data_IF_461829157207
#
_entry.id   IF_461829157207
#
_cell.length_a   1.000
_cell.length_b   1.000
_cell.length_c   1.000
_cell.angle_alpha   90.00
_cell.angle_beta   90.00
_cell.angle_gamma   90.00
#
_symmetry.space_group_name_H-M   'P 1'
#
loop_
_entity.id
_entity.type
_entity.pdbx_description
1 polymer ?
#
# COMPACT_ATOMS: atom_id res chain seq x y z
N UNK A 1 -12.93 28.01 10.63
CA UNK A 1 -13.24 26.72 10.05
C UNK A 1 -11.69 25.99 9.74
N UNK A 2 -11.55 25.26 10.66
CA UNK A 2 -10.49 24.29 10.03
C UNK A 2 -10.50 23.12 9.23
N UNK A 3 -10.09 23.01 8.27
CA UNK A 3 -9.60 22.40 6.80
C UNK A 3 -8.40 21.21 6.97
N UNK A 4 -8.20 20.30 7.94
CA UNK A 4 -7.36 19.27 8.14
C UNK A 4 -6.27 19.35 6.36
N UNK A 5 -5.09 19.36 6.66
CA UNK A 5 -4.36 19.68 5.39
C UNK A 5 -4.77 18.07 5.00
N UNK A 6 -4.94 17.61 3.40
CA UNK A 6 -4.38 16.17 2.87
C UNK A 6 -2.85 15.77 3.26
N UNK A 7 -2.48 15.24 4.15
CA UNK A 7 -1.32 14.27 4.05
C UNK A 7 -1.15 13.31 3.13
N UNK A 8 0.32 13.42 2.94
CA UNK A 8 0.22 11.88 2.18
C UNK A 8 0.62 10.43 2.96
N UNK A 9 -0.41 9.66 2.51
CA UNK A 9 -0.50 8.45 3.02
C UNK A 9 -0.90 7.16 2.06
N UNK A 10 0.35 6.41 2.95
CA UNK A 10 -0.33 4.96 1.93
C UNK A 10 -0.63 4.12 2.85
N UNK A 11 -1.96 3.35 1.79
CA UNK A 11 -2.69 1.97 2.68
C UNK A 11 -2.70 1.55 1.49
N UNK A 12 -2.43 0.02 1.52
CA UNK A 12 -2.47 -1.39 0.88
C UNK A 12 -3.11 -2.55 2.15
N UNK A 13 -4.12 -3.22 1.33
CA UNK A 13 -4.40 -4.37 2.43
C UNK A 13 -5.19 -5.08 1.33
N UNK A 14 -5.11 -6.86 2.26
CA UNK A 14 -5.55 -7.92 1.43
C UNK A 14 -6.43 -8.18 2.13
N UNK A 15 -7.48 -8.55 1.34
CA UNK A 15 -8.88 -8.83 1.85
C UNK A 15 -8.95 -10.68 1.01
N UNK A 16 -9.93 -11.21 1.64
CA UNK A 16 -10.45 -12.62 0.96
C UNK A 16 -11.85 -12.15 0.31
N UNK A 17 -12.77 -13.48 -0.62
CA UNK A 17 -13.74 -12.71 -1.39
C UNK A 17 -14.79 -12.58 -0.72
N UNK A 18 -14.91 -12.49 0.61
CA UNK A 18 -15.93 -12.14 1.81
C UNK A 18 -16.10 -10.46 2.20
N UNK A 19 -14.94 -10.20 1.79
CA UNK A 19 -14.60 -9.01 2.28
C UNK A 19 -13.76 -8.79 3.44
N UNK A 20 -13.03 -9.90 4.32
CA UNK A 20 -12.95 -10.02 5.60
C UNK A 20 -10.88 -9.44 5.26
N UNK A 21 -11.12 -8.30 5.82
CA UNK A 21 -9.16 -7.88 5.77
C UNK A 21 -8.66 -8.68 6.44
N UNK A 22 -7.36 -9.48 5.88
CA UNK A 22 -6.00 -10.19 6.19
C UNK A 22 -5.23 -9.77 6.59
N UNK A 23 -4.65 -8.41 6.11
CA UNK A 23 -3.64 -7.71 6.15
C UNK A 23 -3.95 -6.17 6.19
N UNK A 24 -3.19 -5.53 6.72
CA UNK A 24 -3.01 -4.16 6.68
C UNK A 24 -1.54 -3.73 6.54
N UNK A 25 -1.21 -2.38 5.40
CA UNK A 25 -0.23 -2.48 5.50
C UNK A 25 -0.08 -0.85 5.61
N UNK A 26 0.57 0.50 6.39
CA UNK A 26 -0.07 1.51 6.59
C UNK A 26 1.73 2.64 6.11
N UNK A 27 1.84 3.64 5.60
CA UNK A 27 2.94 4.34 5.73
C UNK A 27 2.00 5.70 6.48
N UNK A 28 2.25 5.94 7.41
CA UNK A 28 1.72 7.30 7.62
C UNK A 28 2.75 8.56 7.67
N UNK A 29 4.31 8.02 7.29
CA UNK A 29 5.19 9.28 7.06
C UNK A 29 5.07 9.38 5.23
N UNK A 30 4.03 8.47 4.67
CA UNK A 30 3.68 8.80 2.82
C UNK A 30 4.83 8.68 1.96
N UNK A 31 5.64 7.86 2.66
CA UNK A 31 7.10 7.92 1.60
C UNK A 31 6.50 7.08 0.38
N UNK A 32 5.93 6.43 0.19
CA UNK A 32 5.21 5.68 -0.62
C UNK A 32 3.63 5.91 -0.85
N UNK A 33 2.90 6.97 -1.81
CA UNK A 33 1.34 7.63 -1.36
C UNK A 33 1.35 7.00 -2.88
N UNK A 34 0.04 7.54 -3.06
CA UNK A 34 -1.46 7.45 -4.42
C UNK A 34 -0.87 6.06 -5.12
N UNK A 35 -0.84 4.95 -4.01
CA UNK A 35 -0.90 3.48 -4.59
C UNK A 35 -2.06 2.81 -5.58
N UNK A 36 -1.84 2.37 -6.82
CA UNK A 36 -2.67 2.10 -7.28
C UNK A 36 -2.45 0.74 -7.66
N UNK A 37 -1.83 -0.30 -7.80
CA UNK A 37 -1.88 -1.52 -6.97
C UNK A 37 -0.69 -2.32 -6.26
N UNK A 38 -1.44 -3.53 -5.82
CA UNK A 38 -0.26 -4.26 -5.38
C UNK A 38 -0.11 -5.69 -5.67
N UNK A 39 0.90 -5.99 -5.98
CA UNK A 39 0.96 -7.73 -6.65
C UNK A 39 2.06 -8.68 -5.73
N UNK A 40 1.56 -10.09 -5.33
CA UNK A 40 2.64 -10.56 -4.74
C UNK A 40 3.27 -11.59 -5.74
N UNK A 41 4.60 -11.39 -5.99
CA UNK A 41 5.23 -12.38 -6.79
C UNK A 41 6.44 -12.64 -6.25
N UNK A 42 6.91 -13.92 -6.16
CA UNK A 42 8.60 -14.43 -5.62
C UNK A 42 8.37 -13.80 -4.51
N UNK A 43 7.65 -13.92 -3.37
CA UNK A 43 7.90 -13.88 -2.24
C UNK A 43 8.50 -12.21 -1.97
N UNK A 44 7.76 -11.51 -2.32
CA UNK A 44 8.07 -9.76 -2.54
C UNK A 44 6.48 -9.50 -2.68
N UNK A 45 6.25 -8.51 -2.19
CA UNK A 45 5.04 -7.36 -2.40
C UNK A 45 5.66 -6.07 -3.71
N UNK A 46 4.84 -6.34 -4.53
CA UNK A 46 5.72 -4.87 -5.36
C UNK A 46 4.27 -4.16 -5.25
N UNK A 47 4.49 -2.64 -4.93
CA UNK A 47 3.62 -1.98 -4.98
C UNK A 47 3.51 -0.59 -6.12
N UNK A 48 2.51 -0.46 -6.76
CA UNK A 48 2.95 0.72 -7.79
C UNK A 48 2.05 2.34 -7.41
N UNK A 49 2.31 3.35 -8.06
CA UNK A 49 2.20 4.24 -7.72
C UNK A 49 1.97 5.22 -9.71
N UNK A 50 1.39 6.26 -9.48
CA UNK A 50 1.20 6.62 -10.56
C UNK A 50 2.38 8.20 -10.53
N UNK A 51 2.19 8.59 -9.48
CA UNK A 51 3.32 9.63 -8.64
C UNK A 51 4.48 9.79 -8.48
N UNK A 52 5.30 7.93 -8.22
CA UNK A 52 6.04 7.77 -7.84
C UNK A 52 6.96 7.34 -8.66
N UNK A 53 8.42 7.58 -8.96
CA UNK A 53 9.60 7.57 -9.86
C UNK A 53 10.23 5.84 -10.05
N UNK A 54 9.39 4.62 -8.45
CA UNK A 54 9.48 4.21 -8.61
C UNK A 54 8.79 2.74 -8.00
N UNK A 55 9.12 1.42 -8.25
CA UNK A 55 8.13 0.60 -7.47
C UNK A 55 8.34 0.49 -6.15
N UNK A 56 7.55 0.46 -5.62
CA UNK A 56 7.99 -0.15 -4.12
C UNK A 56 8.07 -1.46 -4.13
N UNK A 57 8.80 -2.13 -2.91
CA UNK A 57 9.24 -3.55 -3.03
C UNK A 57 9.33 -3.62 -1.65
N UNK A 58 8.52 -4.89 -0.72
CA UNK A 58 8.65 -5.56 0.63
C UNK A 58 8.88 -6.71 0.13
N UNK A 59 9.69 -7.13 1.48
CA UNK A 59 10.13 -8.54 1.77
C UNK A 59 8.35 -8.79 2.25
N UNK A 60 7.91 -10.51 1.30
CA UNK A 60 6.55 -10.57 1.53
C UNK A 60 6.28 -12.01 2.40
N UNK A 61 5.70 -12.03 3.40
CA UNK A 61 5.88 -13.71 3.98
C UNK A 61 4.82 -14.42 3.33
N UNK A 62 5.34 -15.35 2.92
CA UNK A 62 3.88 -16.56 2.36
C UNK A 62 3.38 -16.65 3.21
N UNK A 63 1.78 -16.89 2.86
CA UNK A 63 1.06 -17.43 3.78
C UNK A 63 1.44 -18.56 4.24
#
# INVERSE_FOLDING_TARGET
FLRPSAAHYGHVFKMDGQGNVLISLQDPLGTFHTNTGAVELDGWLYISSLHETSLARLRWPKP
#
